data_IF_732236207037
#
_entry.id   IF_732236207037
#
_cell.length_a   1.000
_cell.length_b   1.000
_cell.length_c   1.000
_cell.angle_alpha   90.00
_cell.angle_beta   90.00
_cell.angle_gamma   90.00
#
_symmetry.space_group_name_H-M   'P 1'
#
loop_
_entity.id
_entity.type
_entity.pdbx_description
1 polymer ?
#
# COMPACT_ATOMS: atom_id res chain seq x y z
N UNK A 1 -23.18 41.89 -18.44
CA UNK A 1 -24.08 40.42 -17.64
C UNK A 1 -22.78 40.25 -17.62
N UNK A 2 -22.21 40.12 -16.59
CA UNK A 2 -20.50 40.16 -16.19
C UNK A 2 -20.56 38.55 -15.22
N UNK A 3 -20.44 37.55 -16.31
CA UNK A 3 -19.80 36.30 -15.19
C UNK A 3 -19.00 36.41 -14.35
N UNK A 4 -18.86 36.56 -13.31
CA UNK A 4 -17.73 36.07 -12.01
C UNK A 4 -16.66 34.76 -12.16
N UNK A 5 -16.07 34.79 -12.83
CA UNK A 5 -14.99 33.52 -12.55
C UNK A 5 -14.74 33.63 -11.17
N UNK A 6 -15.20 33.54 -10.18
CA UNK A 6 -15.22 32.76 -8.92
C UNK A 6 -15.51 31.85 -8.34
N UNK A 7 -15.48 30.43 -9.20
CA UNK A 7 -15.64 29.86 -8.47
C UNK A 7 -14.22 28.89 -8.16
N UNK A 8 -14.53 28.48 -6.84
CA UNK A 8 -12.83 28.32 -6.42
C UNK A 8 -12.37 26.79 -6.97
N UNK A 9 -11.42 26.61 -7.68
CA UNK A 9 -10.79 25.42 -7.86
C UNK A 9 -10.61 24.76 -6.64
N UNK A 10 -11.33 23.38 -6.53
CA UNK A 10 -10.95 22.32 -5.43
C UNK A 10 -9.82 22.30 -5.38
N UNK A 11 -9.13 22.73 -3.94
CA UNK A 11 -7.78 22.80 -3.12
C UNK A 11 -6.81 21.25 -4.30
N UNK A 12 -5.58 21.86 -4.12
CA UNK A 12 -4.99 20.34 -5.52
C UNK A 12 -4.56 19.85 -4.27
N UNK A 13 -4.89 18.26 -4.67
CA UNK A 13 -4.92 17.21 -3.69
C UNK A 13 -3.42 16.99 -3.70
N UNK A 14 -3.01 16.66 -2.27
CA UNK A 14 -1.70 16.64 -1.59
C UNK A 14 -1.27 14.94 -2.14
N UNK A 15 -0.28 14.43 -2.83
CA UNK A 15 0.17 13.43 -3.27
C UNK A 15 1.32 13.01 -3.00
N UNK A 16 2.21 13.89 -2.46
CA UNK A 16 3.49 13.99 -1.30
C UNK A 16 3.67 12.79 -0.65
N UNK A 17 4.93 12.36 -0.62
CA UNK A 17 5.53 11.95 0.54
C UNK A 17 5.11 12.90 1.65
N UNK A 18 4.72 11.95 2.79
CA UNK A 18 4.80 12.61 4.25
C UNK A 18 5.52 12.18 5.76
N UNK A 19 6.13 13.00 6.47
CA UNK A 19 6.03 11.91 8.07
C UNK A 19 5.29 12.79 8.53
N UNK A 20 4.32 12.24 9.53
CA UNK A 20 4.05 12.83 10.72
C UNK A 20 4.78 12.39 12.39
N UNK A 21 4.88 13.37 12.78
CA UNK A 21 5.35 12.71 13.72
C UNK A 21 4.29 11.89 15.01
N UNK A 22 5.88 11.05 15.94
CA UNK A 22 4.94 10.33 16.86
C UNK A 22 6.00 9.60 17.37
N UNK A 23 5.93 8.86 19.13
CA UNK A 23 6.54 8.25 19.29
C UNK A 23 6.52 6.85 20.31
N UNK A 24 7.45 6.22 20.59
CA UNK A 24 7.13 4.44 20.59
C UNK A 24 6.96 3.78 19.93
N UNK A 25 6.76 4.22 18.52
CA UNK A 25 5.85 3.08 17.60
C UNK A 25 5.94 3.64 16.04
N UNK A 26 6.96 3.64 15.43
CA UNK A 26 7.09 3.80 13.96
C UNK A 26 6.46 2.95 12.64
N UNK A 27 5.66 3.76 12.08
CA UNK A 27 5.23 2.97 10.96
C UNK A 27 5.13 3.37 8.96
N UNK A 28 5.30 2.51 8.56
CA UNK A 28 6.33 2.57 6.97
C UNK A 28 4.77 1.90 6.06
N UNK A 29 4.01 3.53 5.79
CA UNK A 29 2.48 3.17 5.22
C UNK A 29 3.46 3.45 3.16
N UNK A 30 2.51 1.91 2.56
CA UNK A 30 3.17 1.85 0.97
C UNK A 30 2.00 1.72 0.25
N UNK A 31 2.04 2.41 -0.58
CA UNK A 31 0.44 2.73 -1.73
C UNK A 31 1.01 2.23 -2.47
N UNK A 32 -0.51 1.93 -3.53
CA UNK A 32 -0.89 0.50 -4.18
C UNK A 32 -0.01 1.19 -5.83
N UNK A 33 -0.38 0.79 -7.15
CA UNK A 33 0.11 0.57 -7.96
C UNK A 33 -0.91 1.89 -8.52
N UNK A 34 -0.06 2.64 -9.50
CA UNK A 34 -1.04 3.79 -9.90
C UNK A 34 -1.88 4.38 -8.82
N UNK A 35 -1.19 4.71 -7.83
CA UNK A 35 -1.20 5.30 -6.73
C UNK A 35 -0.58 6.46 -6.26
N UNK A 36 -1.00 6.97 -5.21
CA UNK A 36 0.00 8.06 -4.79
C UNK A 36 0.14 8.03 -3.13
N UNK A 37 0.77 8.39 -2.74
CA UNK A 37 0.62 8.84 -0.78
C UNK A 37 -0.60 8.95 0.01
N UNK A 38 -1.36 9.96 -1.02
CA UNK A 38 -2.79 10.13 -0.50
C UNK A 38 -3.68 8.94 -0.19
N UNK A 39 -3.44 7.57 -0.78
CA UNK A 39 -4.21 6.41 -0.58
C UNK A 39 -3.87 6.11 1.13
N UNK A 40 -2.81 6.31 1.53
CA UNK A 40 -2.32 6.47 2.97
C UNK A 40 -2.69 7.06 3.81
N UNK A 41 -2.98 8.45 3.35
CA UNK A 41 -3.28 9.71 4.43
C UNK A 41 -4.18 9.67 4.97
N UNK A 42 -5.20 8.85 5.26
CA UNK A 42 -6.25 9.20 5.85
C UNK A 42 -6.25 8.19 7.54
N UNK A 43 -5.09 6.50 7.09
CA UNK A 43 -4.66 5.75 7.73
C UNK A 43 -3.10 6.35 8.32
N UNK A 44 -2.93 7.35 7.83
CA UNK A 44 -1.84 7.87 8.16
C UNK A 44 -2.39 8.81 9.47
N UNK A 45 -2.91 9.45 9.19
CA UNK A 45 -3.38 10.68 10.07
C UNK A 45 -3.95 10.25 11.47
N UNK A 46 -4.92 8.91 11.25
CA UNK A 46 -5.28 8.39 12.27
C UNK A 46 -4.50 7.61 13.15
N UNK A 47 -3.06 7.58 12.50
CA UNK A 47 -2.17 6.63 13.93
C UNK A 47 -1.34 7.45 14.27
N UNK A 48 -1.35 8.79 13.20
CA UNK A 48 -0.43 10.13 14.28
C UNK A 48 -1.39 10.52 15.08
N UNK A 49 -2.23 10.67 15.42
CA UNK A 49 -3.81 11.02 16.21
C UNK A 49 -3.34 9.79 17.77
N UNK A 50 -3.11 8.76 17.17
CA UNK A 50 -2.64 7.80 18.11
C UNK A 50 -0.94 7.85 18.94
N UNK A 51 -0.49 9.10 18.51
CA UNK A 51 0.96 8.89 18.74
C UNK A 51 2.02 8.04 17.78
N UNK A 52 1.47 7.40 16.66
CA UNK A 52 2.56 6.78 15.94
C UNK A 52 3.25 7.71 15.15
N UNK A 53 4.68 7.24 14.95
CA UNK A 53 4.97 8.16 13.76
C UNK A 53 4.84 7.32 12.50
N UNK A 54 4.62 8.26 11.90
CA UNK A 54 3.97 7.60 10.03
C UNK A 54 4.89 8.48 9.18
N UNK A 55 5.23 7.36 8.36
CA UNK A 55 6.11 7.67 7.37
C UNK A 55 4.89 6.77 5.90
N UNK A 56 4.55 7.67 4.91
CA UNK A 56 3.98 7.39 3.90
C UNK A 56 5.15 7.70 2.95
N UNK A 57 5.36 6.87 2.50
CA UNK A 57 6.76 7.02 1.28
C UNK A 57 6.08 6.91 -0.12
N UNK A 58 6.71 7.71 -1.18
CA UNK A 58 6.50 7.77 -2.34
C UNK A 58 7.22 7.18 -3.16
N UNK A 59 6.45 5.89 -3.95
CA UNK A 59 7.28 5.17 -4.79
C UNK A 59 7.74 5.89 -6.22
N UNK A 60 8.94 5.47 -6.24
CA UNK A 60 9.84 5.72 -7.94
C UNK A 60 8.29 5.42 -8.75
N UNK A 61 8.51 6.38 -9.88
CA UNK A 61 7.76 6.98 -10.81
C UNK A 61 6.67 7.23 -10.43
N UNK A 62 6.03 6.90 -9.11
CA UNK A 62 4.46 7.91 -8.41
C UNK A 62 4.80 9.15 -8.57
N UNK A 63 3.10 9.44 -8.32
CA UNK A 63 2.35 11.16 -8.27
C UNK A 63 3.10 12.03 -9.63
N UNK A 64 3.27 11.40 -10.55
CA UNK A 64 4.34 11.87 -11.84
C UNK A 64 3.36 11.52 -13.14
N UNK A 65 4.00 11.71 -14.08
CA UNK A 65 3.23 11.29 -15.43
C UNK A 65 3.72 9.47 -15.27
N UNK A 66 2.38 9.02 -16.62
CA UNK A 66 2.36 7.51 -16.96
C UNK A 66 3.52 6.95 -17.66
N UNK A 67 4.28 8.02 -17.87
CA UNK A 67 5.34 7.79 -18.64
C UNK A 67 6.73 7.25 -17.69
N UNK A 68 6.46 8.34 -16.56
CA UNK A 68 7.48 8.51 -15.46
C UNK A 68 7.42 6.75 -14.72
N UNK A 69 6.22 6.58 -14.44
CA UNK A 69 5.93 5.05 -13.85
C UNK A 69 6.05 3.92 -15.33
N UNK A 70 6.45 4.24 -15.99
CA UNK A 70 6.86 2.78 -17.10
C UNK A 70 8.43 2.72 -17.31
N UNK A 71 9.01 3.96 -16.63
CA UNK A 71 10.12 3.62 -16.61
C UNK A 71 11.68 3.18 -15.45
N UNK A 72 10.10 2.74 -14.67
CA UNK A 72 10.83 1.93 -13.32
C UNK A 72 10.34 0.79 -12.95
N UNK A 73 10.93 0.24 -12.23
CA UNK A 73 10.73 -1.20 -11.91
C UNK A 73 10.18 -1.29 -10.59
N UNK A 74 9.97 -2.72 -10.11
CA UNK A 74 9.91 -3.48 -9.07
C UNK A 74 11.36 -3.26 -7.92
N UNK A 75 12.44 -3.10 -8.78
CA UNK A 75 13.38 -2.80 -7.87
C UNK A 75 13.47 -1.03 -7.55
N UNK A 76 13.33 -0.55 -8.62
CA UNK A 76 13.42 1.07 -7.83
C UNK A 76 12.14 1.46 -6.97
N UNK A 77 11.11 0.84 -7.07
CA UNK A 77 9.96 0.33 -5.82
C UNK A 77 10.12 0.32 -4.55
N UNK A 78 10.98 -0.87 -4.60
CA UNK A 78 11.63 -1.24 -3.55
C UNK A 78 12.61 -0.81 -2.76
N UNK A 79 13.48 -0.31 -3.58
CA UNK A 79 14.52 1.19 -2.89
C UNK A 79 13.59 2.13 -2.41
N UNK A 80 12.14 2.89 -3.22
CA UNK A 80 11.67 3.38 -1.98
C UNK A 80 11.22 2.86 -1.09
N UNK A 81 10.36 1.80 -0.74
CA UNK A 81 10.68 1.03 0.61
C UNK A 81 11.71 0.92 1.50
N UNK A 82 12.57 0.64 1.02
CA UNK A 82 14.08 0.40 1.56
C UNK A 82 14.87 1.68 2.38
N UNK A 83 14.74 3.03 1.52
CA UNK A 83 15.28 3.88 2.19
C UNK A 83 14.09 4.73 3.59
N UNK A 84 12.38 4.40 2.94
CA UNK A 84 11.38 4.84 3.86
C UNK A 84 11.74 3.90 5.23
N UNK A 85 12.10 2.78 5.12
CA UNK A 85 12.47 1.96 6.58
C UNK A 85 13.84 2.73 7.15
N UNK A 86 14.60 2.60 6.53
CA UNK A 86 15.92 3.23 7.22
C UNK A 86 15.78 4.96 7.46
N UNK A 87 14.40 5.37 7.28
CA UNK A 87 14.93 6.77 7.74
C UNK A 87 13.87 6.64 8.83
N UNK A 88 13.10 5.67 8.99
CA UNK A 88 11.69 4.96 10.32
C UNK A 88 13.02 4.59 11.73
N UNK A 89 13.98 3.81 11.30
CA UNK A 89 15.46 3.24 11.82
C UNK A 89 15.85 4.19 12.72
N UNK A 90 16.26 4.98 12.06
CA UNK A 90 16.75 6.04 12.73
C UNK A 90 16.45 6.54 13.92
N UNK A 91 14.98 6.77 14.12
CA UNK A 91 14.59 7.12 15.36
C UNK A 91 14.00 6.00 16.49
N UNK A 92 15.03 4.69 16.29
CA UNK A 92 15.26 4.17 17.53
C UNK A 92 13.69 3.16 17.46
N UNK A 93 12.42 3.14 17.32
CA UNK A 93 11.48 2.94 17.61
C UNK A 93 11.21 1.28 17.09
N UNK A 94 10.26 0.52 17.36
CA UNK A 94 9.67 -0.64 16.71
C UNK A 94 8.91 -0.24 16.03
N UNK A 95 9.30 -0.75 14.35
CA UNK A 95 8.20 -0.71 13.36
C UNK A 95 7.51 -1.66 12.48
N UNK A 96 6.56 -0.77 12.28
CA UNK A 96 5.70 -1.91 11.69
C UNK A 96 5.46 -1.05 9.86
N UNK A 97 5.68 -2.22 9.10
CA UNK A 97 5.43 -2.13 7.47
C UNK A 97 4.01 -2.42 7.81
N UNK A 98 2.99 -1.32 6.53
CA UNK A 98 2.06 -1.55 6.07
C UNK A 98 1.57 -0.93 4.66
N UNK A 99 1.11 -2.13 3.76
CA UNK A 99 1.12 -1.95 2.33
C UNK A 99 -0.44 -2.20 1.63
N UNK A 100 -0.95 -0.75 0.98
CA UNK A 100 -1.80 -1.15 0.07
C UNK A 100 -1.66 -1.93 -1.26
N UNK A 101 -2.27 -2.97 -2.04
CA UNK A 101 -2.23 -3.54 -2.98
C UNK A 101 -0.97 -4.37 -3.42
N UNK A 102 0.16 -3.72 -4.49
CA UNK A 102 1.34 -3.45 -4.73
C UNK A 102 2.11 -3.06 -3.45
N UNK A 103 1.75 -1.86 -2.86
CA UNK A 103 2.44 -1.58 -1.41
C UNK A 103 2.40 -3.07 -0.10
N UNK A 104 1.19 -3.96 -0.03
CA UNK A 104 1.06 -5.03 0.49
C UNK A 104 2.22 -6.07 0.19
N UNK A 105 2.53 -6.31 -1.16
CA UNK A 105 3.20 -7.45 -1.99
C UNK A 105 4.83 -6.54 -1.37
N UNK A 106 4.98 -5.71 -1.96
CA UNK A 106 6.28 -4.68 -1.15
C UNK A 106 6.24 -5.09 0.45
N UNK A 107 5.65 -4.41 1.42
CA UNK A 107 5.44 -4.74 2.56
C UNK A 107 6.25 -6.29 2.94
N UNK A 108 5.51 -6.99 2.18
CA UNK A 108 5.89 -8.85 2.41
C UNK A 108 7.27 -8.90 1.80
N UNK A 109 7.55 -8.54 0.81
CA UNK A 109 9.04 -8.46 0.81
C UNK A 109 10.14 -8.09 1.65
N UNK A 110 9.94 -6.94 1.97
CA UNK A 110 10.22 -6.30 3.37
C UNK A 110 10.32 -7.16 4.47
N UNK A 111 9.32 -7.32 4.94
CA UNK A 111 9.42 -8.56 6.17
C UNK A 111 10.11 -9.36 5.59
N UNK A 112 10.14 -10.01 4.27
CA UNK A 112 11.17 -11.05 3.89
C UNK A 112 12.55 -11.08 4.13
N UNK A 113 12.84 -9.83 3.84
CA UNK A 113 14.53 -8.91 3.65
C UNK A 113 14.65 -8.53 5.07
N UNK A 114 14.17 -7.99 5.92
CA UNK A 114 14.60 -7.43 6.85
C UNK A 114 14.11 -8.41 8.51
N UNK A 115 13.30 -9.40 8.15
CA UNK A 115 13.12 -10.26 9.34
C UNK A 115 12.89 -9.67 10.67
N UNK A 116 13.80 -9.56 11.73
CA UNK A 116 13.42 -9.48 12.94
C UNK A 116 13.61 -7.97 13.62
N UNK A 117 13.93 -6.96 12.48
CA UNK A 117 13.75 -5.86 12.26
C UNK A 117 12.24 -5.18 12.60
N UNK A 118 11.60 -5.86 12.14
CA UNK A 118 10.00 -5.22 11.89
C UNK A 118 8.83 -5.97 13.18
N UNK A 119 8.49 -5.29 14.16
CA UNK A 119 7.77 -5.80 14.55
C UNK A 119 6.22 -6.62 14.51
N UNK A 120 5.97 -5.79 12.95
CA UNK A 120 4.55 -6.80 12.65
C UNK A 120 4.30 -5.97 10.94
N UNK A 121 3.34 -6.66 10.34
CA UNK A 121 3.18 -6.55 8.50
C UNK A 121 1.46 -6.58 9.01
N UNK A 122 1.33 -5.46 8.01
CA UNK A 122 -0.09 -5.45 7.90
C UNK A 122 -0.17 -5.24 6.20
N UNK A 123 -0.79 -6.10 5.85
CA UNK A 123 -1.62 -6.15 4.41
C UNK A 123 -2.69 -6.05 3.67
N UNK A 124 -2.58 -4.66 3.15
CA UNK A 124 -4.33 -3.95 3.05
C UNK A 124 -4.94 -4.72 1.41
N UNK A 125 -5.63 -5.36 1.26
CA UNK A 125 -5.95 -5.97 -0.85
C UNK A 125 -4.82 -6.52 -1.10
N UNK A 126 -3.99 -7.19 -0.85
CA UNK A 126 -2.63 -7.63 -1.60
C UNK A 126 -2.56 -8.06 -3.04
N UNK A 127 -1.96 -7.41 -4.16
CA UNK A 127 -1.85 -7.84 -5.28
C UNK A 127 -1.28 -8.98 -5.64
N UNK A 128 -1.04 -10.34 -4.52
CA UNK A 128 -0.65 -11.90 -5.07
C UNK A 128 -1.23 -11.63 -5.97
N UNK A 129 -2.48 -12.26 -6.78
CA UNK A 129 -3.44 -12.33 -7.51
C UNK A 129 -4.29 -11.63 -8.25
N UNK A 130 -3.70 -11.51 -9.52
CA UNK A 130 -4.60 -10.36 -10.14
C UNK A 130 -5.74 -11.19 -11.17
N UNK A 131 -6.92 -11.19 -11.83
CA UNK A 131 -8.39 -11.86 -12.21
C UNK A 131 -7.62 -12.22 -12.87
N UNK A 132 -7.98 -13.53 -13.56
CA UNK A 132 -7.51 -15.00 -14.53
C UNK A 132 -7.10 -13.97 -15.89
N UNK A 133 -8.60 -13.65 -16.23
CA UNK A 133 -8.40 -12.60 -17.45
C UNK A 133 -6.73 -11.39 -17.97
N UNK A 134 -6.87 -10.92 -17.05
CA UNK A 134 -5.93 -9.75 -16.90
C UNK A 134 -4.65 -10.59 -16.53
N UNK A 135 -4.10 -11.53 -15.77
CA UNK A 135 -2.94 -12.64 -16.02
C UNK A 135 -3.26 -13.75 -17.37
N UNK A 136 -4.12 -13.49 -18.00
CA UNK A 136 -3.74 -14.17 -19.57
C UNK A 136 -3.21 -13.23 -19.87
N UNK A 137 -3.09 -12.25 -20.85
CA UNK A 137 -3.46 -11.30 -20.96
C UNK A 137 -1.61 -10.78 -21.00
N UNK A 138 -1.79 -10.13 -19.60
CA UNK A 138 0.21 -9.83 -19.67
C UNK A 138 1.20 -10.69 -19.76
N UNK A 139 0.27 -12.34 -19.61
CA UNK A 139 1.38 -13.08 -20.13
C UNK A 139 1.34 -13.40 -21.71
N UNK A 140 0.19 -13.71 -22.30
CA UNK A 140 0.19 -13.43 -23.50
C UNK A 140 0.99 -12.00 -24.41
N UNK A 141 1.32 -11.30 -23.65
CA UNK A 141 1.65 -9.96 -24.55
C UNK A 141 3.34 -9.28 -23.92
N UNK A 142 3.58 -10.41 -23.00
CA UNK A 142 4.78 -10.19 -22.10
C UNK A 142 5.85 -10.24 -23.16
N UNK A 143 6.14 -11.10 -24.30
CA UNK A 143 7.16 -10.72 -24.90
C UNK A 143 7.01 -9.31 -25.98
N UNK A 144 5.87 -9.25 -26.44
CA UNK A 144 5.95 -7.54 -26.98
C UNK A 144 6.10 -6.39 -25.97
N UNK A 145 5.72 -6.15 -24.96
CA UNK A 145 5.82 -5.43 -23.94
C UNK A 145 7.56 -5.20 -23.87
N UNK A 146 8.51 -5.94 -24.17
CA UNK A 146 9.78 -5.61 -24.04
C UNK A 146 10.42 -4.46 -25.13
N UNK A 147 8.98 -4.64 -26.41
CA UNK A 147 9.53 -3.52 -27.43
C UNK A 147 8.80 -2.46 -27.44
N UNK A 148 7.44 -1.83 -26.97
CA UNK A 148 6.20 -1.59 -26.54
C UNK A 148 6.77 -0.37 -25.30
N UNK A 149 7.45 0.65 -25.09
CA UNK A 149 7.99 1.63 -24.35
C UNK A 149 7.07 2.49 -23.73
N UNK A 150 5.86 2.16 -25.02
CA UNK A 150 4.39 3.19 -24.58
C UNK A 150 3.49 2.31 -24.61
N UNK A 151 2.87 1.71 -24.10
CA UNK A 151 1.90 0.81 -23.97
C UNK A 151 1.41 0.86 -23.07
N UNK A 152 0.11 1.50 -22.97
CA UNK A 152 -0.78 1.68 -21.59
C UNK A 152 -1.69 0.76 -21.87
N UNK A 153 -1.56 0.52 -20.47
CA UNK A 153 -3.78 -0.12 -20.09
C UNK A 153 -4.84 0.65 -19.28
N UNK A 154 -5.35 1.00 -20.19
CA UNK A 154 -6.84 2.02 -19.92
C UNK A 154 -7.48 1.26 -18.61
N UNK A 155 -7.83 1.92 -17.32
CA UNK A 155 -8.60 1.23 -16.41
C UNK A 155 -9.90 1.93 -16.76
N UNK A 156 -11.07 1.51 -17.31
CA UNK A 156 -12.01 2.29 -17.01
C UNK A 156 -12.84 2.56 -16.11
N UNK A 157 -13.41 3.33 -15.68
CA UNK A 157 -14.18 4.00 -14.74
C UNK A 157 -13.00 4.25 -13.61
N UNK A 158 -11.48 4.68 -13.11
CA UNK A 158 -10.59 4.76 -12.61
C UNK A 158 -10.16 3.67 -11.68
N UNK A 159 -9.92 4.35 -10.52
CA UNK A 159 -9.83 3.45 -9.40
C UNK A 159 -10.88 2.64 -8.59
N UNK A 160 -10.60 1.35 -8.73
CA UNK A 160 -11.42 0.68 -7.67
C UNK A 160 -12.03 1.21 -6.44
N UNK A 161 -13.43 2.27 -6.42
CA UNK A 161 -13.50 2.95 -4.88
C UNK A 161 -15.01 2.32 -5.17
N UNK A 162 -15.88 2.20 -4.29
CA UNK A 162 -17.39 2.06 -4.15
C UNK A 162 -17.80 3.34 -3.68
N UNK A 163 -17.06 4.23 -2.74
CA UNK A 163 -17.27 5.92 -2.80
C UNK A 163 -17.08 6.79 -3.53
N UNK A 164 -18.71 7.20 -4.68
CA UNK A 164 -18.46 7.87 -5.57
C UNK A 164 -17.95 9.28 -5.07
N UNK A 165 -17.83 10.21 -4.17
CA UNK A 165 -17.27 10.99 -3.92
C UNK A 165 -15.48 11.14 -3.95
N UNK A 166 -15.32 9.65 -2.86
CA UNK A 166 -13.87 9.87 -2.93
C UNK A 166 -13.22 9.28 -4.10
N UNK A 167 -13.97 8.19 -4.89
CA UNK A 167 -13.74 7.97 -6.63
C UNK A 167 -13.16 9.08 -7.52
N UNK A 168 -14.10 10.33 -7.55
CA UNK A 168 -13.81 11.79 -8.37
C UNK A 168 -12.95 12.34 -7.96
N UNK A 169 -12.56 12.20 -6.83
CA UNK A 169 -11.58 13.07 -6.43
C UNK A 169 -9.67 12.14 -6.28
N UNK A 170 -10.14 11.27 -6.29
CA UNK A 170 -8.94 10.10 -6.16
C UNK A 170 -7.55 10.36 -7.51
N UNK A 171 -6.54 11.02 -7.36
CA UNK A 171 -5.72 10.94 -7.77
C UNK A 171 -4.48 10.65 -8.44
N UNK A 172 -5.18 8.92 -8.65
CA UNK A 172 -4.58 7.78 -9.08
C UNK A 172 -4.35 7.99 -10.64
N UNK A 173 -3.74 7.44 -11.26
CA UNK A 173 -3.45 7.26 -12.94
C UNK A 173 -4.65 6.27 -13.13
N UNK A 174 -5.17 6.86 -14.34
CA UNK A 174 -5.81 6.27 -15.05
C UNK A 174 -5.26 5.33 -16.12
N UNK A 175 -3.94 5.80 -16.63
CA UNK A 175 -3.67 4.92 -17.51
C UNK A 175 -2.17 3.74 -16.52
N UNK A 176 -2.33 3.47 -17.01
CA UNK A 176 -1.79 1.65 -16.09
C UNK A 176 -0.27 1.32 -17.44
N UNK A 177 0.97 2.16 -17.43
CA UNK A 177 1.57 1.20 -17.95
C UNK A 177 2.05 -0.03 -18.45
N UNK A 178 1.87 -0.96 -19.34
CA UNK A 178 2.48 -2.30 -19.67
C UNK A 178 3.71 -2.67 -18.90
N UNK A 179 4.37 -2.42 -19.02
CA UNK A 179 5.79 -2.21 -17.68
C UNK A 179 5.52 -2.22 -16.50
N UNK A 180 4.62 -1.57 -15.86
CA UNK A 180 4.84 -1.72 -14.24
C UNK A 180 3.75 -2.57 -13.96
N UNK A 181 2.71 -2.87 -15.01
CA UNK A 181 1.84 -4.13 -14.30
C UNK A 181 2.70 -5.26 -14.69
N UNK A 182 3.62 -5.68 -15.60
CA UNK A 182 4.42 -7.05 -15.71
C UNK A 182 5.54 -6.66 -14.69
N UNK A 183 5.80 -5.71 -13.94
CA UNK A 183 6.96 -5.53 -12.82
C UNK A 183 6.13 -5.83 -11.90
N UNK A 184 4.43 -5.38 -11.86
CA UNK A 184 4.24 -6.18 -10.34
C UNK A 184 3.81 -7.91 -10.52
N UNK A 185 3.31 -8.37 -11.46
CA UNK A 185 3.36 -9.61 -11.93
C UNK A 185 4.65 -10.48 -11.19
N UNK A 186 5.90 -9.52 -11.79
CA UNK A 186 7.11 -10.25 -11.43
C UNK A 186 7.30 -10.26 -9.87
N UNK A 187 7.46 -9.06 -9.67
CA UNK A 187 7.23 -8.94 -7.64
C UNK A 187 6.56 -9.99 -7.07
N UNK A 188 5.09 -9.93 -7.66
CA UNK A 188 4.74 -10.84 -6.95
C UNK A 188 5.14 -12.28 -7.06
N UNK A 189 5.43 -13.14 -8.15
CA UNK A 189 5.96 -14.13 -8.31
C UNK A 189 7.24 -14.53 -7.47
N UNK A 190 8.07 -13.87 -7.61
CA UNK A 190 8.94 -13.93 -6.57
C UNK A 190 8.96 -14.08 -5.51
N UNK A 191 7.72 -12.88 -4.53
CA UNK A 191 7.53 -13.16 -3.02
C UNK A 191 6.69 -13.67 -2.95
N UNK A 192 5.84 -14.72 -3.92
CA UNK A 192 4.99 -15.46 -3.44
C UNK A 192 5.36 -16.72 -2.51
N UNK A 193 6.60 -17.62 -3.27
CA UNK A 193 7.06 -18.76 -2.54
C UNK A 193 8.18 -18.53 -0.97
N UNK A 194 7.93 -17.44 -0.82
CA UNK A 194 8.75 -17.11 0.84
C UNK A 194 7.85 -16.41 1.24
N UNK A 195 6.99 -16.29 1.45
CA UNK A 195 5.15 -16.02 2.36
C UNK A 195 5.62 -16.79 3.59
N UNK A 196 6.55 -18.07 3.63
CA UNK A 196 6.70 -18.53 4.72
C UNK A 196 7.71 -18.38 5.78
N UNK A 197 8.94 -17.61 5.11
CA UNK A 197 9.52 -16.65 5.59
C UNK A 197 9.61 -15.19 6.86
N UNK A 198 8.05 -15.09 6.80
CA UNK A 198 7.45 -14.26 7.00
C UNK A 198 6.80 -14.59 8.50
N UNK A 199 7.73 -14.20 9.82
CA UNK A 199 7.10 -14.79 11.23
C UNK A 199 6.53 -13.95 11.96
N UNK A 200 6.64 -12.44 11.38
CA UNK A 200 6.11 -11.40 12.45
C UNK A 200 4.85 -11.18 12.63
N UNK A 201 3.71 -11.33 13.80
CA UNK A 201 2.37 -11.01 13.80
C UNK A 201 1.73 -10.04 12.32
N UNK A 202 0.84 -10.63 11.76
CA UNK A 202 0.57 -10.59 10.68
C UNK A 202 -1.13 -9.73 10.32
N UNK A 203 -1.60 -8.83 10.06
CA UNK A 203 -3.16 -8.26 9.95
C UNK A 203 -3.06 -8.29 8.39
N UNK A 204 -4.12 -9.06 7.92
CA UNK A 204 -4.93 -9.14 6.22
C UNK A 204 -5.75 -8.27 6.58
N UNK A 205 -6.42 -7.19 5.41
CA UNK A 205 -7.56 -6.78 5.44
C UNK A 205 -7.77 -7.00 3.69
N UNK A 206 -8.90 -7.43 3.38
CA UNK A 206 -9.44 -7.32 1.80
C UNK A 206 -10.91 -7.16 2.51
N UNK A 207 -11.58 -6.42 1.22
CA UNK A 207 -12.81 -6.30 0.80
C UNK A 207 -13.75 -7.24 -0.06
N UNK A 208 -14.68 -8.16 -0.11
CA UNK A 208 -14.91 -8.72 -0.70
C UNK A 208 -15.64 -8.94 -2.27
N UNK A 209 -15.66 -7.48 -2.35
CA UNK A 209 -16.31 -6.88 -3.79
C UNK A 209 -15.25 -6.69 -4.74
N UNK A 210 -13.88 -6.73 -3.94
CA UNK A 210 -12.42 -6.12 -4.93
C UNK A 210 -12.22 -7.02 -5.83
N UNK A 211 -12.62 -6.61 -7.25
CA UNK A 211 -12.58 -7.15 -8.67
C UNK A 211 -10.57 -7.00 -8.90
N UNK A 212 -9.78 -6.00 -8.36
CA UNK A 212 -8.54 -5.77 -9.04
C UNK A 212 -8.06 -6.88 -8.28
N UNK A 213 -7.99 -7.52 -7.31
CA UNK A 213 -7.51 -8.43 -6.56
C UNK A 213 -8.47 -9.81 -5.62
N UNK A 214 -9.00 -10.03 -6.56
CA UNK A 214 -10.28 -11.02 -5.75
C UNK A 214 -9.60 -11.56 -4.63
N UNK A 215 -10.53 -11.60 -3.66
CA UNK A 215 -10.72 -11.89 -2.38
C UNK A 215 -10.22 -12.86 -1.76
N UNK A 216 -11.35 -14.45 -2.11
CA UNK A 216 -11.00 -15.82 -2.25
C UNK A 216 -9.41 -15.78 -1.96
N UNK A 217 -9.11 -15.52 -3.86
CA UNK A 217 -7.93 -16.27 -4.09
C UNK A 217 -6.65 -15.31 -3.36
N UNK A 218 -6.53 -14.08 -2.49
CA UNK A 218 -5.50 -13.88 -2.27
C UNK A 218 -5.66 -14.04 -0.87
N UNK A 219 -6.65 -13.61 -0.07
CA UNK A 219 -7.13 -14.03 1.18
C UNK A 219 -6.52 -15.59 1.63
N UNK A 220 -6.97 -16.12 0.71
CA UNK A 220 -6.45 -17.80 1.34
C UNK A 220 -5.66 -18.54 1.19
N UNK A 221 -4.33 -17.74 -0.40
CA UNK A 221 -3.11 -17.79 -0.57
C UNK A 221 -2.47 -17.33 0.71
N UNK A 222 -2.72 -16.48 1.13
CA UNK A 222 -1.27 -15.43 2.33
C UNK A 222 -1.93 -16.56 3.39
N UNK A 223 -3.14 -16.57 3.87
CA UNK A 223 -3.82 -17.09 5.47
C UNK A 223 -3.11 -18.71 5.40
N UNK A 224 -2.50 -19.47 4.16
CA UNK A 224 -1.94 -20.71 4.09
C UNK A 224 -0.66 -20.48 4.26
N UNK A 225 0.06 -19.66 3.69
CA UNK A 225 1.15 -20.06 3.14
C UNK A 225 2.09 -18.87 3.93
N UNK A 226 1.53 -18.21 4.88
CA UNK A 226 2.10 -16.65 5.80
C UNK A 226 2.63 -18.18 6.91
N UNK A 227 4.06 -17.73 7.53
CA UNK A 227 4.76 -18.23 8.49
C UNK A 227 4.36 -18.06 9.61
N UNK A 228 3.91 -16.54 9.90
CA UNK A 228 3.41 -15.93 10.94
C UNK A 228 2.47 -17.35 12.20
N UNK A 229 2.88 -17.01 13.16
CA UNK A 229 1.87 -18.16 14.56
C UNK A 229 0.46 -17.31 14.44
N UNK A 230 1.13 -16.06 14.66
CA UNK A 230 -0.09 -14.86 14.97
C UNK A 230 -0.59 -13.73 13.85
N UNK A 231 -1.60 -14.60 12.87
CA UNK A 231 -2.08 -13.58 11.86
C UNK A 231 -3.51 -13.83 12.03
N UNK A 232 -3.93 -12.20 11.33
CA UNK A 232 -5.36 -12.22 11.52
C UNK A 232 -5.78 -11.90 10.35
N UNK A 233 -7.18 -12.13 9.90
CA UNK A 233 -8.02 -11.95 8.31
C UNK A 233 -9.14 -11.07 8.98
N UNK A 234 -9.55 -9.02 8.18
CA UNK A 234 -10.65 -8.99 8.71
C UNK A 234 -11.09 -8.70 7.05
N UNK A 235 -12.28 -9.10 7.00
CA UNK A 235 -13.55 -8.89 5.86
C UNK A 235 -13.89 -7.27 5.62
N UNK A 236 -13.84 -6.94 4.78
CA UNK A 236 -14.81 -5.44 4.31
C UNK A 236 -15.81 -6.19 3.64
N UNK A 237 -17.33 -5.68 3.67
CA UNK A 237 -18.23 -6.28 3.14
C UNK A 237 -18.52 -5.02 1.98
N UNK A 238 -18.43 -3.74 2.28
CA UNK A 238 -19.07 -2.29 1.07
C UNK A 238 -17.95 -2.17 0.81
N UNK A 239 -16.62 -1.99 0.45
CA UNK A 239 -15.27 -1.59 0.14
C UNK A 239 -14.96 -2.31 -1.24
N UNK A 240 -14.68 -1.70 -2.10
CA UNK A 240 -14.08 -2.15 -3.57
C UNK A 240 -12.71 -2.37 -3.19
N UNK A 241 -11.47 -2.09 -4.13
CA UNK A 241 -10.17 -2.20 -3.64
C UNK A 241 -9.36 -1.33 -3.08
N UNK A 242 -9.49 -0.14 -2.95
CA UNK A 242 -8.79 1.07 -2.50
C UNK A 242 -9.21 1.06 -1.16
N UNK A 243 -9.30 0.33 -0.01
CA UNK A 243 -10.05 0.12 1.40
C UNK A 243 -9.61 1.47 2.03
N UNK A 244 -8.80 1.97 1.98
CA UNK A 244 -7.94 3.18 2.72
C UNK A 244 -8.95 4.57 2.36
N UNK A 245 -9.42 4.95 1.37
CA UNK A 245 -9.99 5.74 1.18
C UNK A 245 -11.33 5.46 0.39
N UNK A 246 -11.85 4.28 0.96
CA UNK A 246 -13.02 3.71 0.62
C UNK A 246 -14.54 3.83 1.42
N UNK A 247 -15.10 3.18 1.19
CA UNK A 247 -16.76 3.47 2.32
C UNK A 247 -16.17 3.11 3.80
N UNK A 248 -15.44 1.95 4.05
CA UNK A 248 -14.75 1.20 5.63
C UNK A 248 -13.64 2.07 5.88
N UNK A 249 -13.04 3.34 5.21
CA UNK A 249 -11.88 3.68 5.77
C UNK A 249 -11.84 3.90 6.84
N UNK A 250 -12.35 4.04 8.11
CA UNK A 250 -12.30 4.49 9.17
C UNK A 250 -12.11 2.98 10.31
N UNK A 251 -13.10 1.76 9.83
CA UNK A 251 -12.86 0.82 10.15
C UNK A 251 -11.19 0.00 10.00
N UNK A 252 -10.84 0.26 8.71
CA UNK A 252 -9.76 -0.04 8.16
C UNK A 252 -8.50 0.83 9.14
N UNK A 253 -8.82 1.84 9.37
CA UNK A 253 -7.83 2.63 10.30
C UNK A 253 -8.06 2.60 11.94
N UNK A 254 -8.86 2.14 12.40
CA UNK A 254 -9.40 1.62 13.78
C UNK A 254 -9.13 0.13 13.67
N UNK A 255 -9.25 -0.55 12.59
CA UNK A 255 -8.45 -2.25 12.97
C UNK A 255 -6.82 -2.01 12.79
N UNK A 256 -6.41 -1.65 12.11
CA UNK A 256 -4.79 -1.28 11.78
C UNK A 256 -4.27 -0.51 13.07
N UNK A 257 -5.22 0.35 13.33
CA UNK A 257 -4.58 0.93 14.86
C UNK A 257 -4.19 0.54 16.15
N UNK A 258 -5.44 -0.43 16.01
CA UNK A 258 -5.65 -0.76 17.44
C UNK A 258 -4.44 -2.37 17.26
N UNK A 259 -4.29 -3.37 16.48
CA UNK A 259 -3.38 -4.05 15.86
C UNK A 259 -2.13 -3.80 16.25
N UNK A 260 -1.53 -2.39 15.73
CA UNK A 260 -0.07 -1.74 15.90
C UNK A 260 0.35 -1.02 17.02
N UNK A 261 -0.65 -0.93 17.96
CA UNK A 261 -0.51 -0.61 19.13
C UNK A 261 -0.03 -0.89 20.12
N UNK A 262 0.01 -2.65 19.64
CA UNK A 262 0.21 -3.48 20.55
C UNK A 262 1.44 -3.45 20.35
N UNK A 263 2.76 -3.39 19.53
CA UNK A 263 3.72 -3.25 19.52
C UNK A 263 4.34 -2.45 19.63
N UNK A 264 4.04 -1.32 20.66
CA UNK A 264 4.57 -0.24 21.26
C UNK A 264 5.63 -0.71 22.33
N UNK A 265 6.31 -0.14 21.99
CA UNK A 265 7.59 0.20 23.16
C UNK A 265 7.31 0.28 24.08
N UNK A 266 7.31 -0.33 25.22
CA UNK A 266 7.20 0.21 26.81
C UNK A 266 8.19 1.09 27.08
N UNK A 267 7.50 2.23 27.66
CA UNK A 267 8.44 3.38 28.15
C UNK A 267 9.20 2.51 29.74
N UNK A 268 10.91 2.77 28.97
CA UNK A 268 11.30 2.15 30.38
C UNK A 268 11.11 3.11 31.59
N UNK A 269 11.57 3.18 32.59
CA UNK A 269 10.81 3.91 33.62
C UNK A 269 12.41 4.51 33.78
N UNK A 270 13.50 4.74 33.16
CA UNK A 270 14.43 5.22 33.54
C UNK A 270 15.27 6.41 33.04
N UNK A 271 13.98 7.26 32.70
CA UNK A 271 14.32 8.71 32.58
C UNK A 271 14.03 9.87 33.51
N UNK A 272 13.48 9.53 34.73
CA UNK A 272 13.36 10.32 35.93
C UNK A 272 14.80 10.43 37.17
N UNK A 273 15.45 10.19 36.79
CA UNK A 273 16.53 10.90 37.48
C UNK A 273 17.90 11.44 36.86
N UNK A 274 18.23 12.36 37.12
CA UNK A 274 19.16 13.56 37.12
C UNK A 274 18.39 15.22 37.36
#
# INVERSE_FOLDING_TARGET
MDRSDDDPHPPAIDTSEFLLDGSGLSALLIHGLTGTPYEMRFLGDQMAAASIRVHGVKLAGHSESPEALGTVTDANWYESVVDGFERLRAYGDPIVVIGLSMGGVLAARLAIEQGEALAAIVMLAPAFFLPRPARMLLWAIRPAAKLANRVYLHKPGGSEIHDAAARRIHPGNHLLPLKAALSLTELSANVRPKLGEIDQPALLIHARKDRTCPFEKNTRFVMRHLGSSRKRLVALEESYHVITVDSEKERVAREVTEFVSEFRAVPTASAARC
#
